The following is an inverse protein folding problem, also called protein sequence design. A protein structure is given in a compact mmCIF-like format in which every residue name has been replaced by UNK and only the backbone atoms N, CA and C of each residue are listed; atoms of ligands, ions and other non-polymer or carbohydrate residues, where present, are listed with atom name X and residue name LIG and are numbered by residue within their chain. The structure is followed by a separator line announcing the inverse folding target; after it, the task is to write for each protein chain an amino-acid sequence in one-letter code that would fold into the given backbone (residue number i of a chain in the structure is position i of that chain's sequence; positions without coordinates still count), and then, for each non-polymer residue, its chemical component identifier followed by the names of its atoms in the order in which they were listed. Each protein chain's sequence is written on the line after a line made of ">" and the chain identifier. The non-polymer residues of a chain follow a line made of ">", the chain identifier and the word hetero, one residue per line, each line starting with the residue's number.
data_IF_901125655453
#
_entry.id   IF_901125655453
#
_cell.length_a   1.000
_cell.length_b   1.000
_cell.length_c   1.000
_cell.angle_alpha   90.00
_cell.angle_beta   90.00
_cell.angle_gamma   90.00
#
_symmetry.space_group_name_H-M   'P 1'
#
loop_
_entity.id
_entity.type
_entity.pdbx_description
1 polymer ?
#
# COMPACT_ATOMS: atom_id res chain seq x y z
N UNK A 1 -61.62 -7.03 -1.64
CA UNK A 1 -61.60 -6.35 -0.58
C UNK A 1 -60.02 -5.96 -1.12
N UNK A 2 -60.09 -4.41 -1.34
CA UNK A 2 -58.91 -3.31 -1.31
C UNK A 2 -58.11 -2.60 -0.56
N UNK A 3 -57.59 -3.02 0.50
CA UNK A 3 -57.12 -2.12 1.60
C UNK A 3 -56.15 -0.56 0.84
N UNK A 4 -57.06 0.22 1.21
CA UNK A 4 -56.29 1.52 0.89
C UNK A 4 -55.20 2.36 2.07
N UNK A 5 -54.35 2.87 1.31
CA UNK A 5 -53.33 3.34 2.69
C UNK A 5 -53.24 4.79 1.98
N UNK A 6 -54.10 5.57 2.69
CA UNK A 6 -54.11 7.18 2.32
C UNK A 6 -52.97 7.44 2.95
N UNK A 7 -52.06 8.56 2.36
CA UNK A 7 -51.78 9.85 3.13
C UNK A 7 -50.36 9.67 2.43
N UNK A 8 -49.99 11.10 1.65
CA UNK A 8 -49.36 11.96 1.99
C UNK A 8 -49.39 13.00 0.67
N UNK A 9 -50.71 13.82 0.44
CA UNK A 9 -50.06 14.66 -0.65
C UNK A 9 -49.54 16.06 0.30
N UNK A 10 -48.73 16.13 -0.41
CA UNK A 10 -47.75 17.95 -0.11
C UNK A 10 -47.80 18.17 -1.67
N UNK A 11 -48.56 19.62 -1.70
CA UNK A 11 -48.03 20.63 -2.89
C UNK A 11 -47.32 21.28 -3.38
N UNK A 12 -46.13 21.11 -4.18
CA UNK A 12 -45.41 22.01 -4.71
C UNK A 12 -46.31 23.34 -5.23
N UNK A 13 -45.85 24.18 -4.17
CA UNK A 13 -45.97 25.87 -5.02
C UNK A 13 -45.07 26.52 -5.01
N UNK A 14 -44.44 27.34 -5.86
CA UNK A 14 -43.52 28.12 -6.51
C UNK A 14 -43.57 28.73 -4.84
N UNK A 15 -42.13 29.62 -5.19
CA UNK A 15 -41.54 30.33 -4.38
C UNK A 15 -39.95 30.88 -5.83
N UNK A 16 -40.22 31.65 -6.64
CA UNK A 16 -39.01 32.17 -7.07
C UNK A 16 -38.53 33.37 -6.34
N UNK A 17 -37.23 33.28 -5.84
CA UNK A 17 -36.45 34.37 -5.41
C UNK A 17 -35.26 34.33 -5.36
N UNK A 18 -35.03 35.24 -6.60
CA UNK A 18 -33.85 35.46 -7.15
C UNK A 18 -32.82 36.01 -5.92
N UNK A 19 -31.52 35.96 -5.39
CA UNK A 19 -30.98 36.55 -5.20
C UNK A 19 -30.30 35.67 -4.07
N UNK A 20 -29.41 34.52 -3.87
CA UNK A 20 -28.63 34.39 -3.03
C UNK A 20 -27.62 32.62 -3.55
N UNK A 21 -27.40 32.55 -4.68
CA UNK A 21 -26.86 31.03 -5.23
C UNK A 21 -25.14 31.19 -5.22
N UNK A 22 -25.01 32.54 -5.28
CA UNK A 22 -23.41 32.86 -5.67
C UNK A 22 -22.52 32.74 -4.09
N UNK A 23 -23.49 33.31 -3.43
CA UNK A 23 -22.85 33.80 -1.68
C UNK A 23 -22.35 32.33 -1.27
N UNK A 24 -23.67 31.12 -1.43
CA UNK A 24 -24.01 29.94 -0.87
C UNK A 24 -22.70 28.49 -1.09
N UNK A 25 -22.48 28.80 -2.41
CA UNK A 25 -21.31 28.12 -3.83
C UNK A 25 -19.64 28.52 -3.23
N UNK A 26 -19.90 30.07 -2.45
CA UNK A 26 -18.12 30.31 -2.26
C UNK A 26 -18.20 29.71 -0.94
N UNK A 27 -19.45 29.61 -0.26
CA UNK A 27 -18.60 29.36 1.41
C UNK A 27 -18.40 28.23 1.35
N UNK A 28 -19.11 27.56 0.78
CA UNK A 28 -18.74 25.81 0.71
C UNK A 28 -17.54 25.47 0.06
N UNK A 29 -17.51 26.22 -0.80
CA UNK A 29 -15.56 25.95 -1.95
C UNK A 29 -14.61 26.22 -0.47
N UNK A 30 -15.15 27.50 0.31
CA UNK A 30 -13.74 28.00 1.59
C UNK A 30 -13.80 26.69 2.91
N UNK A 31 -15.13 26.54 3.14
CA UNK A 31 -15.06 25.13 4.17
C UNK A 31 -14.39 23.99 3.82
N UNK A 32 -14.64 23.55 2.18
CA UNK A 32 -14.50 22.55 2.11
C UNK A 32 -12.66 22.39 1.69
N UNK A 33 -11.97 23.46 1.67
CA UNK A 33 -10.35 23.96 1.76
C UNK A 33 -9.75 23.94 3.17
N UNK A 34 -10.38 24.35 3.61
CA UNK A 34 -9.90 24.36 5.28
C UNK A 34 -10.45 23.21 6.11
N UNK A 35 -11.41 22.01 5.87
CA UNK A 35 -11.60 20.78 6.12
C UNK A 35 -10.06 19.74 5.71
N UNK A 36 -10.03 20.30 4.35
CA UNK A 36 -8.72 19.16 3.54
C UNK A 36 -7.70 20.12 4.21
N UNK A 37 -7.17 20.91 4.84
CA UNK A 37 -5.96 21.34 5.09
C UNK A 37 -6.11 20.96 6.39
N UNK A 38 -6.77 20.95 7.54
CA UNK A 38 -6.41 19.80 8.80
C UNK A 38 -6.86 18.80 8.47
N UNK A 39 -7.65 18.17 7.79
CA UNK A 39 -6.90 16.27 7.39
C UNK A 39 -5.84 16.11 7.12
N UNK A 40 -5.36 16.84 6.22
CA UNK A 40 -3.72 16.66 5.81
C UNK A 40 -2.76 16.72 7.09
N UNK A 41 -3.21 17.10 7.17
CA UNK A 41 -2.08 18.43 8.76
C UNK A 41 -2.53 16.87 10.18
N UNK A 42 -3.40 16.50 10.23
CA UNK A 42 -4.10 15.54 10.62
C UNK A 42 -3.37 13.72 10.21
N UNK A 43 -3.69 13.59 8.98
CA UNK A 43 -3.01 12.36 8.83
C UNK A 43 -1.03 12.14 8.77
N UNK A 44 -0.60 13.67 8.35
CA UNK A 44 0.87 13.88 8.56
C UNK A 44 1.25 13.38 9.82
N UNK A 45 0.88 13.86 11.07
CA UNK A 45 0.27 13.62 12.65
C UNK A 45 0.61 12.12 13.12
N UNK A 46 -0.66 11.40 12.60
CA UNK A 46 -0.86 10.05 12.55
C UNK A 46 0.06 9.23 11.98
N UNK A 47 0.80 9.69 10.95
CA UNK A 47 1.91 8.77 10.04
C UNK A 47 2.85 9.02 11.03
N UNK A 48 3.60 9.83 11.34
CA UNK A 48 5.06 10.26 12.20
C UNK A 48 4.44 9.54 13.68
N UNK A 49 3.21 9.63 14.68
CA UNK A 49 3.16 8.78 15.56
C UNK A 49 3.57 7.19 15.36
N UNK A 50 2.57 6.48 14.29
CA UNK A 50 2.69 5.03 13.69
C UNK A 50 4.28 4.98 13.32
N UNK A 51 4.88 6.02 12.91
CA UNK A 51 6.08 5.48 12.47
C UNK A 51 7.36 5.56 14.20
N UNK A 52 6.92 6.55 14.81
CA UNK A 52 7.65 6.22 16.09
C UNK A 52 7.41 4.91 16.75
N UNK A 53 5.74 4.70 16.77
CA UNK A 53 5.40 3.48 17.19
C UNK A 53 6.24 2.03 16.71
N UNK A 54 6.45 2.04 15.59
CA UNK A 54 7.54 1.04 14.47
C UNK A 54 8.62 1.00 15.25
N UNK A 55 9.15 1.89 15.65
CA UNK A 55 10.79 2.61 16.06
C UNK A 55 11.02 1.69 17.05
N UNK A 56 9.43 2.56 18.47
CA UNK A 56 9.81 1.86 19.57
C UNK A 56 9.66 0.48 19.80
N UNK A 57 9.08 -0.33 19.08
CA UNK A 57 9.02 -1.59 19.41
C UNK A 57 9.75 -2.61 18.73
N UNK A 58 10.60 -1.83 17.62
CA UNK A 58 11.95 -2.25 17.06
C UNK A 58 13.07 -2.45 18.11
N UNK A 59 12.93 -1.18 19.01
CA UNK A 59 13.92 -1.14 19.58
C UNK A 59 13.63 -2.21 21.27
N UNK A 60 12.22 -2.83 21.64
CA UNK A 60 11.99 -3.06 22.69
C UNK A 60 12.12 -4.72 22.34
N UNK A 61 12.00 -5.07 21.11
CA UNK A 61 12.60 -6.35 20.75
C UNK A 61 13.76 -6.86 20.27
N UNK A 62 14.71 -6.01 20.55
CA UNK A 62 16.18 -6.21 20.18
C UNK A 62 16.08 -6.21 18.33
N UNK A 63 15.36 -5.53 17.44
CA UNK A 63 15.45 -5.81 16.29
C UNK A 63 15.29 -4.14 15.82
N UNK A 64 16.55 -3.43 16.39
CA UNK A 64 16.42 -1.78 16.22
C UNK A 64 16.85 -1.22 14.96
N UNK A 65 16.60 -2.31 13.70
CA UNK A 65 17.36 -1.89 12.46
C UNK A 65 16.02 -2.06 11.48
N UNK A 66 15.68 -0.97 10.88
CA UNK A 66 14.41 -0.71 10.41
C UNK A 66 14.25 -0.54 8.99
N UNK A 67 14.04 -1.23 8.10
CA UNK A 67 13.53 -0.68 6.24
C UNK A 67 12.11 -0.73 6.25
N UNK A 68 11.48 0.42 5.83
CA UNK A 68 10.08 0.48 5.47
C UNK A 68 9.95 0.94 3.75
N UNK A 69 9.05 0.15 3.36
CA UNK A 69 8.78 0.75 2.53
C UNK A 69 7.24 0.87 1.99
N UNK A 70 6.80 2.18 1.19
CA UNK A 70 5.64 2.22 1.11
C UNK A 70 4.35 1.38 -0.09
N UNK A 71 6.05 1.19 -1.26
CA UNK A 71 5.53 0.46 -2.26
C UNK A 71 6.86 0.00 -2.46
N UNK A 72 7.01 -1.42 -2.33
CA UNK A 72 7.81 -2.24 -2.53
C UNK A 72 8.50 -2.30 -4.00
N UNK A 73 7.90 -1.72 -5.32
CA UNK A 73 7.71 -1.45 -6.42
C UNK A 73 8.29 -0.40 -7.17
N UNK A 74 7.99 0.72 -5.96
CA UNK A 74 8.61 2.66 -6.25
C UNK A 74 9.77 2.52 -5.77
N UNK A 75 11.12 3.26 -6.32
CA UNK A 75 12.14 3.40 -5.71
C UNK A 75 11.59 4.90 -4.96
N UNK A 76 10.57 5.79 -4.94
CA UNK A 76 10.40 6.40 -3.92
C UNK A 76 10.48 5.95 -2.11
N UNK A 77 11.44 6.63 -1.67
CA UNK A 77 10.72 6.65 -0.20
C UNK A 77 9.93 6.86 0.91
N UNK A 78 9.36 6.22 1.81
CA UNK A 78 8.51 6.51 2.63
C UNK A 78 9.26 8.01 2.87
N UNK A 79 8.28 9.13 3.42
CA UNK A 79 8.68 10.47 3.65
C UNK A 79 7.82 11.09 4.24
N UNK A 80 8.66 11.76 5.57
CA UNK A 80 7.60 12.96 6.30
C UNK A 80 6.50 13.80 5.69
N UNK A 81 6.08 15.19 6.54
CA UNK A 81 5.07 15.58 6.12
C UNK A 81 6.12 17.27 5.12
N UNK A 82 7.37 16.95 5.50
CA UNK A 82 8.70 18.04 5.04
C UNK A 82 9.09 17.64 3.51
N UNK A 83 8.98 16.08 3.05
CA UNK A 83 9.63 15.57 2.33
C UNK A 83 10.57 14.58 2.48
N UNK A 84 11.28 15.11 3.88
CA UNK A 84 12.34 13.87 4.65
C UNK A 84 11.97 12.41 4.88
N UNK A 85 13.21 11.63 3.85
CA UNK A 85 13.17 10.36 3.77
C UNK A 85 12.64 10.04 5.65
N UNK A 86 11.70 8.97 5.53
CA UNK A 86 11.78 8.15 7.40
C UNK A 86 13.16 7.37 7.75
N UNK A 87 13.28 7.21 6.46
CA UNK A 87 14.85 5.76 6.40
C UNK A 87 15.78 6.45 6.93
N UNK A 88 16.33 7.79 6.48
CA UNK A 88 16.88 8.88 6.81
C UNK A 88 16.91 9.60 8.31
N UNK A 89 15.57 9.66 8.99
CA UNK A 89 15.35 10.34 9.89
C UNK A 89 14.85 10.03 11.13
N UNK A 90 14.14 8.80 11.09
CA UNK A 90 13.62 8.44 12.27
C UNK A 90 14.49 6.48 12.36
N UNK A 91 14.20 6.09 10.99
CA UNK A 91 14.54 4.65 10.91
C UNK A 91 16.32 4.54 10.76
N UNK A 92 16.84 3.26 10.85
CA UNK A 92 18.07 3.04 10.90
C UNK A 92 18.07 1.98 10.00
N UNK A 93 18.90 1.52 9.01
CA UNK A 93 18.99 0.62 8.55
C UNK A 93 20.70 -0.07 8.95
N UNK A 94 21.11 -1.47 8.98
CA UNK A 94 22.04 -2.33 9.08
C UNK A 94 23.28 -1.31 8.16
N UNK A 95 23.47 -1.64 7.57
CA UNK A 95 24.19 -0.21 6.67
C UNK A 95 23.24 0.93 6.38
N UNK A 96 24.31 1.71 6.81
CA UNK A 96 23.93 3.56 6.75
C UNK A 96 24.10 3.94 5.40
N UNK A 97 24.80 3.19 4.74
CA UNK A 97 25.02 3.80 3.32
C UNK A 97 24.36 3.20 2.21
N UNK A 98 23.59 2.13 2.54
CA UNK A 98 22.85 2.04 1.41
C UNK A 98 21.27 2.39 1.68
N UNK A 99 20.96 3.31 0.57
CA UNK A 99 19.77 3.64 0.03
C UNK A 99 18.81 2.43 -1.08
N UNK A 100 18.45 1.64 0.20
CA UNK A 100 17.80 0.66 -0.43
C UNK A 100 16.55 0.53 -1.33
N UNK A 101 16.12 1.56 -1.12
CA UNK A 101 14.76 2.24 -1.88
C UNK A 101 15.26 2.83 -3.45
N UNK A 102 16.71 3.13 -3.53
CA UNK A 102 16.94 3.28 -4.75
C UNK A 102 17.52 2.31 -5.36
N UNK A 103 17.96 1.49 -4.87
CA UNK A 103 18.68 -0.03 -5.40
C UNK A 103 17.42 -0.71 -6.15
N UNK A 104 17.14 -0.48 -7.39
CA UNK A 104 16.58 -1.32 -8.00
C UNK A 104 16.93 -3.27 -8.19
N UNK A 105 18.11 -3.33 -8.11
CA UNK A 105 18.96 -4.75 -8.17
C UNK A 105 18.83 -5.07 -6.50
N UNK A 106 19.21 -4.51 -5.96
CA UNK A 106 18.95 -4.98 -4.42
C UNK A 106 17.30 -5.50 -4.53
N UNK A 107 16.27 -4.22 -5.00
CA UNK A 107 15.00 -4.70 -5.08
C UNK A 107 14.52 -6.05 -5.58
N UNK A 108 15.39 -7.03 -6.60
CA UNK A 108 15.03 -7.70 -7.51
C UNK A 108 15.98 -9.16 -6.70
N UNK A 109 16.94 -8.90 -6.23
CA UNK A 109 17.28 -9.72 -5.23
C UNK A 109 17.11 -10.29 -4.09
N UNK A 110 16.49 -9.09 -3.63
CA UNK A 110 16.09 -9.08 -1.94
C UNK A 110 15.51 -10.07 -1.63
N UNK A 111 15.56 -11.49 -0.84
CA UNK A 111 14.77 -12.71 -0.27
C UNK A 111 13.58 -11.83 0.30
N UNK A 112 13.61 -10.56 1.40
CA UNK A 112 12.87 -9.87 1.68
C UNK A 112 11.75 -9.34 1.14
N UNK A 113 12.15 -9.01 0.04
CA UNK A 113 11.09 -8.18 -1.24
C UNK A 113 10.82 -9.17 -1.94
N UNK A 114 11.19 -10.52 -2.18
CA UNK A 114 10.31 -11.84 -2.60
C UNK A 114 8.91 -11.80 -1.77
N UNK A 115 10.03 -12.62 -0.44
CA UNK A 115 9.26 -13.10 0.16
C UNK A 115 7.98 -11.70 0.21
N UNK A 116 7.84 -10.31 0.74
CA UNK A 116 6.88 -9.68 0.90
C UNK A 116 5.95 -9.63 -0.59
N UNK A 117 6.33 -10.17 -1.47
CA UNK A 117 5.78 -9.75 -3.09
C UNK A 117 4.57 -11.03 -2.89
N UNK A 118 4.86 -12.20 -2.50
CA UNK A 118 4.29 -13.57 -2.51
C UNK A 118 3.67 -13.94 -1.29
N UNK A 119 3.92 -13.80 -0.32
CA UNK A 119 3.39 -13.93 1.16
C UNK A 119 3.05 -12.46 1.69
N UNK A 120 1.35 -13.08 1.93
CA UNK A 120 0.97 -11.52 2.63
C UNK A 120 0.89 -11.94 4.20
N UNK A 121 1.41 -12.77 4.56
CA UNK A 121 1.40 -12.74 6.47
C UNK A 121 2.53 -12.34 6.75
N UNK A 122 3.22 -12.11 7.84
CA UNK A 122 4.42 -11.74 8.19
C UNK A 122 5.13 -13.42 8.88
N UNK A 123 6.58 -13.17 8.45
CA UNK A 123 7.37 -14.02 8.06
C UNK A 123 8.67 -13.55 8.81
N UNK A 124 9.66 -14.52 9.56
CA UNK A 124 11.12 -14.02 10.15
C UNK A 124 11.69 -14.97 9.18
N UNK A 125 12.90 -14.31 9.87
CA UNK A 125 14.31 -15.28 8.93
C UNK A 125 15.18 -15.03 10.21
N UNK A 126 15.37 -16.48 10.39
CA UNK A 126 16.79 -16.31 11.56
C UNK A 126 17.54 -17.83 11.31
N UNK A 127 18.59 -17.63 11.85
CA UNK A 127 19.51 -18.73 11.33
C UNK A 127 19.62 -19.83 10.49
N UNK A 128 19.73 -18.95 9.30
CA UNK A 128 19.09 -19.63 8.28
C UNK A 128 17.97 -20.26 7.64
N UNK A 129 16.89 -20.35 8.79
CA UNK A 129 15.66 -20.73 8.15
C UNK A 129 14.12 -19.41 8.33
N UNK A 130 13.18 -20.13 7.71
CA UNK A 130 12.54 -19.19 7.51
C UNK A 130 10.86 -19.76 7.87
N UNK A 131 10.04 -18.99 8.42
CA UNK A 131 8.80 -19.24 9.59
C UNK A 131 7.81 -18.26 9.28
N UNK A 132 6.46 -18.68 9.50
CA UNK A 132 5.57 -17.67 9.36
C UNK A 132 4.94 -18.67 10.91
N UNK A 133 3.48 -18.22 11.19
CA UNK A 133 2.15 -18.41 12.20
C UNK A 133 1.82 -20.05 11.46
N UNK A 134 1.99 -20.27 9.94
CA UNK A 134 1.68 -21.77 9.31
C UNK A 134 2.59 -21.77 8.58
N UNK A 135 2.86 -22.86 7.90
CA UNK A 135 3.30 -23.47 6.56
C UNK A 135 2.84 -22.64 5.31
N UNK A 136 4.02 -21.64 4.74
CA UNK A 136 2.86 -21.06 3.75
C UNK A 136 4.92 -21.43 2.70
N UNK A 137 4.00 -22.02 1.49
CA UNK A 137 4.97 -22.66 0.46
C UNK A 137 5.86 -21.80 -0.71
N UNK A 138 5.14 -20.48 -0.51
CA UNK A 138 5.76 -19.07 -1.06
C UNK A 138 7.28 -18.71 -0.18
N UNK A 139 7.14 -19.26 0.72
CA UNK A 139 8.41 -19.03 1.48
C UNK A 139 9.29 -20.12 1.39
N UNK A 140 8.77 -21.05 0.67
CA UNK A 140 9.75 -22.06 0.78
C UNK A 140 10.95 -22.49 -0.36
N UNK A 141 12.29 -22.43 0.28
CA UNK A 141 13.14 -22.03 -0.87
C UNK A 141 13.70 -20.47 -0.87
N UNK A 142 13.05 -19.86 -0.50
CA UNK A 142 13.68 -17.98 -0.19
C UNK A 142 14.90 -18.10 1.08
N UNK A 143 14.72 -18.68 1.80
CA UNK A 143 15.89 -19.02 2.60
C UNK A 143 17.58 -19.29 1.94
N UNK A 144 17.91 -19.78 0.78
CA UNK A 144 18.60 -20.03 -0.19
C UNK A 144 18.67 -18.53 -0.54
N UNK A 145 17.91 -17.97 -0.91
CA UNK A 145 18.09 -16.55 -1.82
C UNK A 145 18.19 -15.71 -0.98
N UNK A 146 18.24 -15.57 0.45
CA UNK A 146 18.63 -14.81 1.72
C UNK A 146 19.91 -14.37 1.62
N UNK A 147 20.82 -13.88 0.64
CA UNK A 147 21.91 -13.23 1.23
C UNK A 147 22.19 -12.72 2.23
N UNK A 148 22.35 -13.19 3.32
CA UNK A 148 22.38 -12.27 4.90
C UNK A 148 23.84 -11.63 4.80
N UNK A 149 24.58 -12.72 4.89
CA UNK A 149 26.01 -11.91 4.85
C UNK A 149 26.30 -11.02 3.97
N UNK A 150 26.04 -10.33 3.19
CA UNK A 150 25.92 -8.90 2.97
C UNK A 150 25.57 -7.70 3.50
N UNK A 151 24.64 -8.08 4.34
CA UNK A 151 23.93 -7.02 5.30
C UNK A 151 24.14 -7.39 6.88
N UNK A 152 25.37 -8.52 7.00
CA UNK A 152 25.08 -8.75 8.07
C UNK A 152 23.77 -9.35 9.24
N UNK A 153 23.24 -9.77 8.52
CA UNK A 153 21.57 -10.16 9.72
C UNK A 153 21.63 -11.48 9.46
N UNK A 154 21.70 -11.07 11.58
CA UNK A 154 21.46 -12.37 12.32
C UNK A 154 20.01 -12.54 12.28
N UNK A 155 19.00 -11.74 12.21
CA UNK A 155 17.63 -12.15 12.42
C UNK A 155 16.90 -11.17 12.01
N UNK A 156 15.43 -11.36 11.24
CA UNK A 156 14.49 -10.35 10.50
C UNK A 156 12.92 -10.82 10.80
N UNK A 157 12.49 -10.19 11.41
CA UNK A 157 10.55 -10.03 10.91
C UNK A 157 10.33 -9.02 9.89
N UNK A 158 9.77 -9.89 8.95
CA UNK A 158 8.90 -9.27 7.87
C UNK A 158 7.56 -9.41 7.92
N UNK A 159 6.91 -7.81 7.53
CA UNK A 159 5.25 -7.55 8.06
C UNK A 159 4.94 -7.16 6.29
N UNK A 160 5.05 -7.87 5.73
CA UNK A 160 3.99 -7.26 4.33
C UNK A 160 2.61 -6.82 4.56
N UNK A 161 1.99 -6.03 3.56
CA UNK A 161 1.10 -5.06 3.51
C UNK A 161 0.22 -4.92 1.90
N UNK A 162 -0.42 -6.06 1.87
CA UNK A 162 -0.92 -5.68 0.49
C UNK A 162 -2.18 -4.97 0.08
N UNK A 163 -2.37 -4.11 -0.11
CA UNK A 163 -3.14 -2.25 -0.34
C UNK A 163 -3.91 -3.14 -1.61
N UNK A 164 -5.59 -2.63 -1.30
CA UNK A 164 -6.36 -2.87 -2.54
C UNK A 164 -6.30 -2.25 -3.51
N UNK A 165 -5.22 -0.81 -4.11
CA UNK A 165 -4.86 -1.06 -5.15
C UNK A 165 -3.62 -1.25 -6.01
N UNK A 166 -2.92 -2.89 -5.33
CA UNK A 166 -2.32 -4.00 -5.97
C UNK A 166 -0.79 -3.34 -5.34
N UNK A 167 -1.12 -2.54 -4.43
CA UNK A 167 0.25 -1.57 -3.70
C UNK A 167 0.89 -2.83 -2.89
N UNK A 168 2.08 -3.51 -2.65
CA UNK A 168 2.40 -3.86 -1.31
C UNK A 168 3.31 -2.97 -0.68
N UNK A 169 3.65 -2.77 0.30
CA UNK A 169 4.40 -1.91 1.76
C UNK A 169 4.93 -3.14 2.20
N UNK A 170 6.18 -2.69 3.00
CA UNK A 170 6.28 -3.81 3.58
C UNK A 170 7.04 -3.05 4.66
N UNK A 171 7.24 -3.30 6.45
CA UNK A 171 8.38 -2.93 7.07
C UNK A 171 9.22 -4.13 7.25
N UNK A 172 10.44 -3.83 7.77
CA UNK A 172 11.46 -5.30 8.01
C UNK A 172 11.98 -4.56 9.44
N UNK A 173 11.83 -5.69 10.62
CA UNK A 173 12.64 -5.07 12.04
C UNK A 173 13.97 -5.98 11.85
N UNK A 174 15.16 -5.97 11.49
CA UNK A 174 16.36 -6.95 11.84
C UNK A 174 16.93 -6.64 12.91
N UNK A 175 18.29 -7.12 13.14
CA UNK A 175 19.48 -7.40 13.42
C UNK A 175 20.33 -8.28 13.40
N UNK A 176 21.56 -7.92 14.09
CA UNK A 176 23.07 -8.31 13.29
C UNK A 176 23.09 -9.40 14.63
N UNK A 177 22.53 -9.38 15.46
CA UNK A 177 22.61 -10.78 16.70
C UNK A 177 22.08 -11.40 16.41
N UNK A 178 23.25 -12.76 16.06
CA UNK A 178 22.81 -14.41 15.80
C UNK A 178 21.79 -14.69 17.15
N UNK A 179 22.55 -14.68 18.20
CA UNK A 179 22.31 -15.14 19.68
C UNK A 179 20.62 -14.74 19.43
N UNK A 180 19.86 -13.37 19.09
CA UNK A 180 18.76 -13.37 19.22
C UNK A 180 17.74 -14.29 18.87
N UNK A 181 16.69 -15.11 19.69
CA UNK A 181 15.53 -16.18 19.67
C UNK A 181 14.59 -14.86 18.77
N UNK A 182 14.77 -14.90 17.86
CA UNK A 182 13.55 -14.32 16.33
C UNK A 182 12.57 -15.08 16.26
N UNK A 183 12.62 -15.81 16.26
CA UNK A 183 11.08 -16.87 16.23
C UNK A 183 10.52 -16.81 17.70
N UNK A 184 10.94 -16.73 18.69
CA UNK A 184 10.07 -16.57 20.05
C UNK A 184 9.34 -15.46 19.92
N UNK A 185 10.61 -13.95 19.43
CA UNK A 185 10.02 -12.75 19.24
C UNK A 185 8.71 -12.55 18.50
N UNK A 186 8.85 -13.43 17.44
CA UNK A 186 7.68 -13.51 16.25
C UNK A 186 6.29 -14.23 16.53
N UNK A 187 6.83 -15.28 17.61
CA UNK A 187 5.29 -16.04 18.11
C UNK A 187 4.51 -15.48 19.08
N UNK A 188 5.49 -14.19 20.17
CA UNK A 188 4.68 -13.57 20.75
C UNK A 188 4.33 -12.35 20.23
N UNK A 189 4.86 -11.52 18.78
CA UNK A 189 4.42 -10.11 18.64
C UNK A 189 3.94 -9.98 17.09
N UNK A 190 3.94 -11.01 16.65
CA UNK A 190 3.94 -10.87 15.07
C UNK A 190 2.61 -10.65 14.64
N UNK A 191 1.33 -10.88 15.23
CA UNK A 191 0.08 -9.94 15.50
C UNK A 191 0.39 -8.76 15.31
N UNK A 192 0.74 -8.10 16.60
CA UNK A 192 1.23 -6.51 16.86
C UNK A 192 1.64 -5.49 15.59
N UNK A 193 2.65 -6.68 15.06
CA UNK A 193 3.56 -5.82 14.04
C UNK A 193 2.70 -5.39 12.69
N UNK A 194 2.17 -7.14 12.78
CA UNK A 194 1.62 -6.98 11.31
C UNK A 194 0.09 -6.02 11.35
N UNK A 195 -0.62 -5.79 12.62
CA UNK A 195 -1.76 -4.73 12.47
C UNK A 195 -0.89 -3.19 12.75
N UNK A 196 0.28 -2.92 13.42
CA UNK A 196 0.70 -1.89 12.99
C UNK A 196 1.40 -1.40 11.73
N UNK A 197 2.16 -2.13 10.87
CA UNK A 197 1.99 -2.32 9.93
C UNK A 197 1.10 -1.97 8.98
N UNK A 198 -0.12 -2.30 8.97
CA UNK A 198 -1.44 -2.02 8.42
C UNK A 198 -2.21 -0.56 8.56
N UNK A 199 -2.26 -0.54 9.37
CA UNK A 199 -2.20 0.75 10.11
C UNK A 199 -1.09 2.04 9.33
N UNK A 200 0.10 1.87 9.42
CA UNK A 200 1.13 2.78 9.11
C UNK A 200 0.79 2.66 7.39
N UNK A 201 0.60 1.52 6.98
CA UNK A 201 0.59 1.76 5.34
C UNK A 201 -0.50 2.57 5.04
N UNK A 202 -1.45 2.03 5.46
CA UNK A 202 -3.22 2.64 5.13
C UNK A 202 -3.22 4.12 4.88
N UNK A 203 -2.45 4.31 6.32
CA UNK A 203 -2.24 6.16 6.53
C UNK A 203 -1.69 7.16 6.08
N UNK A 204 -0.09 6.70 5.44
CA UNK A 204 0.20 6.65 4.68
C UNK A 204 0.16 6.47 3.64
N UNK A 205 -0.57 5.74 2.84
CA UNK A 205 -1.22 5.90 1.56
C UNK A 205 -2.90 7.16 1.16
N UNK A 206 -3.37 6.98 2.27
CA UNK A 206 -4.56 7.70 2.39
C UNK A 206 -3.57 9.58 2.60
N UNK A 207 -2.87 9.71 3.50
CA UNK A 207 -1.34 10.82 3.10
C UNK A 207 -1.30 11.06 2.03
N UNK A 208 -1.05 10.21 1.32
CA UNK A 208 -0.67 10.73 0.04
C UNK A 208 -1.46 11.15 -1.23
N UNK A 209 -2.80 10.59 -0.65
CA UNK A 209 -3.60 10.59 -1.49
C UNK A 209 -4.32 11.72 -1.61
N UNK A 210 -3.74 12.62 -0.08
CA UNK A 210 -4.71 14.04 0.16
C UNK A 210 -3.94 15.16 -0.58
N UNK A 211 -2.90 14.53 -1.55
CA UNK A 211 -2.57 15.79 -2.48
C UNK A 211 -3.11 15.91 -3.71
N UNK A 212 -3.67 17.19 -4.04
CA UNK A 212 -4.63 17.57 -5.43
C UNK A 212 -4.05 17.30 -6.20
N UNK A 213 -2.63 16.30 -6.52
CA UNK A 213 -1.84 16.14 -7.53
C UNK A 213 -1.74 14.78 -8.01
N UNK A 214 -2.51 13.60 -7.21
CA UNK A 214 -2.59 12.27 -7.46
C UNK A 214 -4.29 12.06 -7.53
N UNK A 215 -5.07 12.46 -8.85
CA UNK A 215 -6.05 11.94 -9.33
C UNK A 215 -5.76 10.68 -9.32
N UNK A 216 -5.86 9.39 -8.16
CA UNK A 216 -6.07 8.11 -8.44
C UNK A 216 -6.60 7.78 -10.22
N UNK A 217 -5.60 7.27 -10.63
CA UNK A 217 -6.39 6.75 -12.12
C UNK A 217 -7.15 5.51 -11.45
N UNK A 218 -8.26 5.82 -11.34
CA UNK A 218 -9.46 5.04 -10.91
C UNK A 218 -9.82 3.88 -12.07
N UNK A 219 -9.20 2.88 -12.16
CA UNK A 219 -9.46 1.92 -13.14
C UNK A 219 -10.81 1.02 -12.89
N UNK A 220 -11.81 1.24 -13.35
CA UNK A 220 -12.72 0.01 -13.11
C UNK A 220 -12.13 -1.80 -13.18
N UNK A 221 -13.23 -2.16 -12.29
CA UNK A 221 -13.16 -3.76 -12.10
C UNK A 221 -12.52 -4.40 -13.21
N UNK A 222 -13.74 -4.15 -14.73
CA UNK A 222 -13.31 -4.70 -15.92
C UNK A 222 -12.30 -4.25 -16.89
N UNK A 223 -11.93 -2.83 -16.59
CA UNK A 223 -10.24 -2.75 -16.91
C UNK A 223 -9.40 -3.18 -16.28
N UNK A 224 -9.12 -3.86 -15.06
CA UNK A 224 -8.22 -4.19 -14.01
C UNK A 224 -8.18 -5.69 -14.54
N UNK A 225 -9.57 -6.42 -15.18
CA UNK A 225 -9.42 -7.64 -15.37
C UNK A 225 -8.64 -7.70 -16.59
N UNK A 226 -9.04 -6.94 -17.81
CA UNK A 226 -8.67 -7.03 -19.23
C UNK A 226 -7.32 -6.37 -19.20
N UNK A 227 -6.64 -6.05 -18.19
CA UNK A 227 -5.18 -5.61 -18.17
C UNK A 227 -4.42 -6.65 -17.58
N UNK A 228 -4.82 -7.48 -16.65
CA UNK A 228 -4.88 -8.54 -15.91
C UNK A 228 -4.25 -9.55 -16.98
N UNK A 229 -5.27 -9.89 -17.74
CA UNK A 229 -5.25 -11.09 -18.87
C UNK A 229 -3.98 -10.55 -20.27
N UNK A 230 -4.05 -9.04 -20.59
CA UNK A 230 -3.23 -8.47 -21.26
C UNK A 230 -1.85 -8.81 -21.08
N UNK A 231 -1.63 -8.40 -19.65
CA UNK A 231 -0.14 -8.88 -19.11
C UNK A 231 0.01 -10.19 -19.10
N UNK A 232 -0.38 -10.90 -19.06
CA UNK A 232 -0.02 -12.14 -19.32
C UNK A 232 -0.20 -13.49 -20.64
N UNK A 233 -0.02 -12.10 -21.74
CA UNK A 233 0.24 -12.04 -22.95
C UNK A 233 -0.96 -12.31 -23.79
N UNK A 234 -2.37 -12.75 -23.46
CA UNK A 234 -3.56 -12.91 -23.94
C UNK A 234 -3.76 -11.96 -24.68
N UNK A 235 -4.22 -12.47 -26.17
CA UNK A 235 -4.90 -11.99 -27.04
C UNK A 235 -6.32 -10.93 -26.93
N UNK A 236 -6.99 -9.82 -27.31
CA UNK A 236 -8.20 -9.20 -27.14
C UNK A 236 -9.26 -10.27 -27.37
N UNK A 237 -9.22 -11.64 -28.16
CA UNK A 237 -10.04 -12.45 -28.59
C UNK A 237 -9.94 -13.61 -27.58
N UNK A 238 -9.12 -14.19 -27.11
CA UNK A 238 -8.88 -14.93 -25.79
C UNK A 238 -9.40 -14.50 -24.42
N UNK A 239 -9.16 -12.97 -24.23
CA UNK A 239 -9.47 -12.24 -23.39
C UNK A 239 -10.95 -12.65 -23.25
N UNK A 240 -11.80 -11.70 -24.09
CA UNK A 240 -13.14 -12.13 -24.36
C UNK A 240 -13.55 -13.44 -24.68
N UNK A 241 -12.90 -14.20 -24.80
CA UNK A 241 -13.51 -15.73 -24.42
C UNK A 241 -13.37 -16.18 -22.59
N UNK A 242 -12.51 -15.68 -22.59
CA UNK A 242 -12.14 -15.66 -20.60
C UNK A 242 -13.08 -15.33 -19.93
N UNK A 243 -13.58 -14.20 -20.66
CA UNK A 243 -14.33 -12.93 -19.10
C UNK A 243 -15.86 -12.89 -19.54
N UNK A 244 -15.98 -13.42 -20.96
CA UNK A 244 -17.14 -14.27 -21.54
C UNK A 244 -18.02 -12.36 -21.91
N UNK A 245 -17.06 -11.26 -22.49
CA UNK A 245 -17.63 -10.29 -22.88
C UNK A 245 -16.89 -10.28 -24.74
N UNK A 246 -17.55 -9.45 -25.22
CA UNK A 246 -17.35 -9.20 -26.36
C UNK A 246 -15.79 -8.70 -27.01
N UNK A 247 -14.89 -8.94 -28.18
CA UNK A 247 -13.54 -8.74 -28.59
C UNK A 247 -13.60 -7.11 -28.86
N UNK A 248 -14.79 -6.35 -28.94
CA UNK A 248 -14.90 -4.93 -29.16
C UNK A 248 -14.97 -4.22 -27.75
N UNK A 249 -15.49 -4.84 -26.84
CA UNK A 249 -15.69 -4.52 -25.45
C UNK A 249 -14.34 -4.68 -24.56
N UNK A 250 -13.64 -5.78 -24.70
CA UNK A 250 -12.30 -5.61 -24.34
C UNK A 250 -11.13 -4.53 -25.01
N UNK A 251 -11.08 -4.28 -25.94
CA UNK A 251 -10.29 -3.33 -26.78
C UNK A 251 -11.32 -1.92 -26.03
N UNK A 252 -12.28 -1.34 -26.26
CA UNK A 252 -12.85 -0.53 -24.99
C UNK A 252 -12.02 -0.11 -23.73
N UNK A 253 -12.08 -1.76 -22.81
CA UNK A 253 -12.06 -1.63 -21.38
C UNK A 253 -10.21 -0.97 -21.81
N UNK A 254 -9.29 -1.74 -22.17
CA UNK A 254 -7.61 -1.37 -22.21
C UNK A 254 -7.47 -0.03 -22.85
N UNK A 255 -8.20 0.45 -23.79
CA UNK A 255 -7.71 1.83 -24.98
C UNK A 255 -8.24 3.08 -23.30
N UNK A 256 -9.71 2.71 -22.55
CA UNK A 256 -9.52 3.46 -21.67
C UNK A 256 -8.45 3.05 -20.55
N UNK A 257 -8.26 2.31 -20.44
CA UNK A 257 -7.23 1.58 -18.95
C UNK A 257 -5.56 2.73 -19.64
N UNK A 258 -5.47 2.57 -20.95
CA UNK A 258 -4.39 3.26 -21.39
C UNK A 258 -4.30 4.73 -21.05
N UNK A 259 -5.44 5.47 -21.66
CA UNK A 259 -5.87 6.69 -21.52
C UNK A 259 -5.63 6.75 -19.98
N UNK A 260 -6.72 6.44 -19.26
CA UNK A 260 -6.19 6.82 -17.60
C UNK A 260 -4.68 6.63 -17.24
N UNK A 261 -4.02 5.43 -17.69
CA UNK A 261 -2.78 5.65 -16.84
C UNK A 261 -1.59 6.34 -17.96
N UNK A 262 -2.31 6.89 -18.98
CA UNK A 262 -1.61 8.11 -19.67
C UNK A 262 -0.38 7.38 -20.44
N UNK A 263 -0.38 6.34 -20.93
CA UNK A 263 0.42 5.22 -21.40
C UNK A 263 -0.34 5.35 -22.82
N UNK A 264 0.42 5.66 -23.96
CA UNK A 264 -0.17 4.96 -25.59
C UNK A 264 0.34 3.49 -26.33
N UNK A 265 -0.60 2.47 -25.71
CA UNK A 265 -0.62 1.28 -26.62
C UNK A 265 -0.35 -0.11 -25.44
N UNK A 266 -0.63 -1.19 -26.14
CA UNK A 266 -0.79 -2.26 -25.36
C UNK A 266 0.32 -2.92 -24.96
N UNK A 267 1.58 -2.62 -25.16
CA UNK A 267 2.73 -2.75 -24.46
C UNK A 267 3.62 -2.21 -23.64
N UNK A 268 3.18 -1.14 -23.25
CA UNK A 268 3.18 -0.37 -21.92
C UNK A 268 2.77 -0.63 -21.06
#
# INVERSE_FOLDING_TARGET
>A
MPVSCAACGRHWQDEARSGNLLNTIGLNLLTDISDKQDGSGEAARMVMELARDVAAIGEAMNLPYIAVSADIGSPEPMCDAKGQPLAETLFRWIDPDLAYWKDRAFALRSGFVRGARTCAEPFYFSKGQIGSWRHVAALDGLAETMNTDAFDIGGAIISPCHLPSGVIGAIVWATPDRTLDVSGVFDARAAELHVLTLKLMATYHDFKRASPTDLAVALTRREIQCLKWAAAGKTDHEIATIIGISQPTVRFHITNSSRKLGVSGRSQ
#
